data_IF_383151213817
#
_entry.id   IF_383151213817
#
_cell.length_a   1.000
_cell.length_b   1.000
_cell.length_c   1.000
_cell.angle_alpha   90.00
_cell.angle_beta   90.00
_cell.angle_gamma   90.00
#
_symmetry.space_group_name_H-M   'P 1'
#
loop_
_entity.id
_entity.type
_entity.pdbx_description
1 polymer ?
#
# COMPACT_ATOMS: atom_id res chain seq x y z
N UNK A 1 -0.06 7.25 18.84
CA UNK A 1 -0.09 8.12 17.23
C UNK A 1 -0.39 9.47 17.17
N UNK A 2 -0.81 9.96 18.68
CA UNK A 2 -0.44 11.72 18.50
C UNK A 2 0.28 12.28 17.96
N UNK A 3 1.61 12.07 18.75
CA UNK A 3 2.86 12.66 18.32
C UNK A 3 3.97 11.95 16.80
N UNK A 4 2.94 11.60 15.90
CA UNK A 4 3.68 10.48 14.92
C UNK A 4 4.13 11.69 13.80
N UNK A 5 5.16 11.38 12.80
CA UNK A 5 5.56 11.83 11.53
C UNK A 5 4.40 11.97 10.65
N UNK A 6 3.89 13.07 9.87
CA UNK A 6 2.84 12.58 9.09
C UNK A 6 3.64 12.90 7.45
N UNK A 7 3.04 12.42 6.69
CA UNK A 7 2.91 11.67 5.08
C UNK A 7 2.15 12.65 4.31
N UNK A 8 2.34 12.74 2.91
CA UNK A 8 1.89 13.34 2.13
C UNK A 8 1.18 11.95 0.58
N UNK A 9 2.09 11.50 1.09
CA UNK A 9 1.52 10.23 -0.09
C UNK A 9 1.84 8.70 0.45
N UNK A 10 1.15 7.69 0.09
CA UNK A 10 1.67 6.41 1.03
C UNK A 10 2.68 5.51 0.20
N UNK A 11 3.29 6.10 -0.80
CA UNK A 11 4.42 6.04 -1.65
C UNK A 11 4.85 6.94 -2.51
N UNK A 12 6.04 7.43 -2.45
CA UNK A 12 6.86 8.59 -3.34
C UNK A 12 6.70 7.86 -4.85
N UNK A 13 7.11 8.42 -5.35
CA UNK A 13 7.09 9.10 -7.10
C UNK A 13 8.58 7.97 -7.24
N UNK A 14 8.89 7.22 -8.21
CA UNK A 14 10.09 6.23 -8.34
C UNK A 14 10.91 5.39 -7.11
N UNK A 15 10.18 5.37 -5.86
CA UNK A 15 10.51 4.90 -5.33
C UNK A 15 10.51 3.16 -5.85
N UNK A 16 11.89 2.48 -5.37
CA UNK A 16 11.82 1.08 -6.32
C UNK A 16 11.97 0.16 -4.93
N UNK A 17 11.54 -0.82 -5.02
CA UNK A 17 11.85 -2.09 -3.85
C UNK A 17 12.06 -3.13 -4.35
N UNK A 18 12.81 -3.75 -3.89
CA UNK A 18 13.76 -5.06 -4.73
C UNK A 18 14.27 -6.03 -3.49
N UNK A 19 14.70 -7.13 -3.81
CA UNK A 19 15.27 -8.32 -2.84
C UNK A 19 16.39 -7.72 -2.87
N UNK A 20 17.00 -7.11 -3.46
CA UNK A 20 18.09 -6.56 -3.29
C UNK A 20 17.86 -5.90 -1.90
N UNK A 21 17.31 -5.66 -1.32
CA UNK A 21 17.00 -4.56 -0.28
C UNK A 21 16.98 -5.07 0.87
N UNK A 22 16.83 -6.69 0.62
CA UNK A 22 16.89 -7.37 1.97
C UNK A 22 17.75 -7.51 3.05
N UNK A 23 18.16 -7.82 4.00
CA UNK A 23 19.04 -7.63 4.81
C UNK A 23 20.28 -8.48 4.47
N UNK A 24 21.99 -8.27 4.34
CA UNK A 24 23.08 -8.73 4.03
C UNK A 24 23.85 -9.30 4.90
N UNK A 25 23.74 -8.77 5.82
CA UNK A 25 24.32 -9.39 7.38
C UNK A 25 23.68 -10.02 8.32
N UNK A 26 24.68 -10.38 9.18
CA UNK A 26 23.71 -10.73 10.29
C UNK A 26 23.02 -9.55 11.50
N UNK A 27 23.42 -8.83 11.75
CA UNK A 27 23.28 -7.62 11.91
C UNK A 27 22.09 -6.78 11.79
N UNK A 28 21.71 -6.72 10.83
CA UNK A 28 20.72 -6.33 9.97
C UNK A 28 19.36 -7.15 10.31
N UNK A 29 19.89 -8.63 9.83
CA UNK A 29 18.77 -9.56 10.04
C UNK A 29 18.01 -9.45 11.84
N UNK A 30 19.13 -9.56 12.92
CA UNK A 30 18.95 -9.29 13.71
C UNK A 30 17.61 -8.32 14.17
N UNK A 31 18.60 -6.79 13.93
CA UNK A 31 17.36 -5.24 13.55
C UNK A 31 16.41 -6.20 13.08
N UNK A 32 15.96 -6.71 11.89
CA UNK A 32 14.83 -6.58 10.73
C UNK A 32 13.99 -7.94 11.55
N UNK A 33 13.88 -8.93 12.57
CA UNK A 33 13.39 -9.60 13.32
C UNK A 33 12.79 -9.11 14.46
N UNK A 34 13.29 -8.11 14.88
CA UNK A 34 12.56 -7.16 16.06
C UNK A 34 11.55 -6.50 15.12
N UNK A 35 11.43 -6.11 14.29
CA UNK A 35 10.30 -4.73 13.53
C UNK A 35 9.01 -5.97 13.12
N UNK A 36 8.09 -4.84 13.85
CA UNK A 36 6.98 -6.33 13.74
C UNK A 36 6.00 -5.58 12.37
N UNK A 37 6.85 -6.36 10.98
CA UNK A 37 6.50 -5.99 9.58
C UNK A 37 5.09 -6.50 9.47
N UNK A 38 5.00 -8.25 9.42
CA UNK A 38 3.99 -8.84 9.38
C UNK A 38 2.68 -8.38 9.80
N UNK A 39 2.90 -7.83 11.13
CA UNK A 39 1.80 -6.91 11.89
C UNK A 39 0.91 -6.20 11.32
N UNK A 40 2.60 -5.01 10.80
CA UNK A 40 2.13 -3.82 10.24
C UNK A 40 1.35 -4.09 8.90
N UNK A 41 1.75 -5.01 8.04
CA UNK A 41 1.31 -4.93 6.79
C UNK A 41 -0.31 -5.70 6.61
N UNK A 42 -0.57 -6.36 7.99
CA UNK A 42 -1.84 -6.93 8.03
C UNK A 42 -3.01 -5.81 8.73
N UNK A 43 -2.21 -4.83 9.78
CA UNK A 43 -2.75 -3.59 10.06
C UNK A 43 -3.75 -2.40 9.00
N UNK A 44 -2.52 -2.54 8.16
CA UNK A 44 -2.76 -1.61 6.70
C UNK A 44 -3.37 -2.40 5.83
N UNK A 45 -3.53 -3.71 5.39
CA UNK A 45 -4.30 -4.67 4.82
C UNK A 45 -5.85 -4.40 5.15
N UNK A 46 -6.30 -4.30 6.80
CA UNK A 46 -7.36 -4.27 6.96
C UNK A 46 -8.01 -2.92 6.40
N UNK A 47 -7.51 -1.78 6.88
CA UNK A 47 -7.58 -0.48 6.53
C UNK A 47 -7.81 -0.19 5.20
N UNK A 48 -7.21 -0.89 3.90
CA UNK A 48 -6.94 -0.88 2.81
C UNK A 48 -8.38 -1.64 2.26
N UNK A 49 -8.52 -2.80 2.80
CA UNK A 49 -10.35 -3.73 2.19
C UNK A 49 -11.50 -2.60 3.14
N UNK A 50 -11.69 -2.04 4.10
CA UNK A 50 -12.46 -1.60 4.58
C UNK A 50 -12.71 -0.21 4.00
N UNK A 51 -11.74 0.61 4.02
CA UNK A 51 -11.95 1.83 3.75
C UNK A 51 -11.22 2.77 2.65
N UNK A 52 -9.57 2.08 2.48
CA UNK A 52 -8.61 2.79 2.24
C UNK A 52 -8.40 2.37 0.93
N UNK A 53 -9.00 2.21 -0.24
CA UNK A 53 -8.70 1.98 -1.53
C UNK A 53 -6.85 2.87 -2.25
N UNK A 54 -7.14 3.86 -1.73
CA UNK A 54 -5.88 4.91 -1.50
C UNK A 54 -4.49 4.33 -1.24
N UNK A 55 -4.66 3.03 -0.73
CA UNK A 55 -3.18 2.46 0.06
C UNK A 55 -3.32 1.51 -0.88
N UNK A 56 -3.84 1.04 -1.50
CA UNK A 56 -4.02 -0.52 -2.11
C UNK A 56 -2.52 -0.82 -3.13
N UNK A 57 -2.21 0.35 -4.02
CA UNK A 57 -0.66 -0.11 -4.70
C UNK A 57 0.26 -0.09 -3.69
N UNK A 58 0.38 1.05 -2.74
CA UNK A 58 1.53 0.76 -1.96
C UNK A 58 1.72 -0.58 -0.88
N UNK A 59 0.68 -0.85 -0.60
CA UNK A 59 0.74 -2.16 0.10
C UNK A 59 0.83 -3.13 -0.77
N UNK A 60 0.41 -3.26 -1.98
CA UNK A 60 0.56 -4.40 -3.08
C UNK A 60 2.14 -4.31 -2.82
N UNK A 61 3.19 -3.40 -3.21
CA UNK A 61 4.29 -3.36 -3.35
C UNK A 61 4.77 -3.41 -2.12
N UNK A 62 4.48 -3.78 -0.99
CA UNK A 62 5.65 -3.75 0.09
C UNK A 62 4.87 -5.16 1.09
N UNK A 63 3.73 -6.04 0.55
CA UNK A 63 3.79 -7.29 1.05
C UNK A 63 4.40 -8.27 0.46
N UNK A 64 5.42 -8.25 -0.53
CA UNK A 64 6.04 -8.83 -1.52
C UNK A 64 7.44 -9.38 -0.45
N UNK A 65 7.51 -8.63 0.18
CA UNK A 65 8.92 -8.54 0.83
C UNK A 65 8.75 -9.19 2.53
N UNK A 66 7.53 -9.67 2.85
CA UNK A 66 7.11 -10.13 4.26
C UNK A 66 8.07 -10.92 4.77
N UNK A 67 8.47 -11.97 3.73
CA UNK A 67 9.27 -13.29 4.04
C UNK A 67 10.63 -12.99 4.80
N UNK A 68 11.23 -11.62 4.27
CA UNK A 68 12.28 -11.41 4.58
C UNK A 68 12.44 -9.48 4.49
N UNK A 69 12.43 -9.13 4.70
CA UNK A 69 11.99 -7.58 5.27
C UNK A 69 13.28 -6.76 5.25
N UNK A 70 13.43 -5.97 4.54
CA UNK A 70 14.95 -5.71 4.86
C UNK A 70 14.59 -3.81 5.43
N UNK A 71 15.51 -2.75 5.76
CA UNK A 71 15.18 -1.14 6.16
C UNK A 71 14.71 -0.58 5.03
N UNK A 72 14.66 -0.41 3.81
CA UNK A 72 14.12 0.35 2.84
C UNK A 72 12.33 -0.18 2.57
N UNK A 73 12.32 -1.72 2.92
CA UNK A 73 10.90 -1.78 3.33
C UNK A 73 9.89 -1.38 3.92
N UNK A 74 10.83 -1.38 5.16
CA UNK A 74 10.45 -0.94 6.24
C UNK A 74 10.54 0.63 6.08
N UNK A 75 10.89 1.44 5.97
CA UNK A 75 10.88 2.89 5.81
C UNK A 75 9.31 2.89 4.33
N UNK A 76 9.03 2.30 3.84
CA UNK A 76 7.71 2.36 2.57
C UNK A 76 6.56 1.90 3.40
N UNK A 77 6.65 0.95 4.05
CA UNK A 77 5.70 0.39 5.53
C UNK A 77 5.42 1.84 6.27
N UNK A 78 6.47 2.25 6.49
CA UNK A 78 6.69 3.63 7.44
C UNK A 78 5.98 4.77 7.16
N UNK A 79 5.90 4.80 5.30
CA UNK A 79 5.53 5.80 4.69
C UNK A 79 3.53 5.52 4.78
N UNK A 80 3.83 4.95 4.20
CA UNK A 80 2.34 4.79 4.24
C UNK A 80 1.53 4.76 5.89
N UNK A 81 1.95 3.89 6.28
CA UNK A 81 1.42 4.63 8.38
C UNK A 81 1.42 6.41 8.54
N UNK A 82 2.47 6.88 7.88
CA UNK A 82 2.17 8.73 7.85
C UNK A 82 1.63 9.08 7.20
N UNK A 83 1.16 8.51 5.72
CA UNK A 83 -0.30 8.80 5.15
C UNK A 83 -1.23 8.47 5.42
N UNK A 84 -1.56 7.33 6.37
CA UNK A 84 -2.74 6.90 6.93
C UNK A 84 -2.94 8.04 8.24
N UNK A 85 -2.01 8.34 9.14
CA UNK A 85 -2.30 9.44 10.04
C UNK A 85 -2.61 10.69 9.52
N UNK A 86 -1.92 11.29 8.16
CA UNK A 86 -2.38 12.75 7.71
C UNK A 86 -3.59 12.05 7.57
N UNK A 87 -4.46 11.76 6.72
CA UNK A 87 -5.45 11.13 6.47
C UNK A 87 -6.54 10.58 7.24
N UNK A 88 -6.46 10.45 8.12
CA UNK A 88 -6.66 9.59 9.59
C UNK A 88 -8.45 10.24 9.43
N UNK A 89 -8.82 11.68 8.93
CA UNK A 89 -10.18 12.03 8.79
C UNK A 89 -11.08 11.77 7.74
N UNK A 90 -10.48 11.47 6.86
CA UNK A 90 -10.57 11.24 5.69
C UNK A 90 -12.08 9.46 5.49
N UNK A 91 -12.71 9.83 4.56
CA UNK A 91 -14.41 8.87 4.59
C UNK A 91 -14.54 8.52 2.71
N UNK A 92 -14.91 7.30 2.84
CA UNK A 92 -15.68 7.03 1.54
C UNK A 92 -16.85 8.28 1.90
N UNK A 93 -17.20 9.02 0.94
CA UNK A 93 -18.38 9.21 0.31
C UNK A 93 -19.23 9.06 -0.40
N UNK A 94 -20.59 8.13 -0.28
CA UNK A 94 -21.56 7.91 -0.88
C UNK A 94 -22.27 9.18 -1.00
N UNK A 95 -22.97 9.15 -2.34
CA UNK A 95 -23.41 10.31 -2.75
C UNK A 95 -23.16 10.92 -4.21
N UNK A 96 -24.17 10.39 -5.17
CA UNK A 96 -24.12 10.96 -6.94
C UNK A 96 -25.56 11.13 -7.15
N UNK A 97 -25.91 11.42 -8.44
CA UNK A 97 -26.72 11.42 -9.59
C UNK A 97 -28.03 10.99 -8.87
N UNK A 98 -28.98 10.97 -9.31
CA UNK A 98 -30.16 10.27 -8.88
C UNK A 98 -29.97 8.45 -9.56
N UNK A 99 -29.41 8.31 -10.70
CA UNK A 99 -29.56 6.79 -11.33
C UNK A 99 -28.49 6.53 -11.04
N UNK A 100 -28.54 5.03 -10.58
CA UNK A 100 -27.91 4.41 -9.81
C UNK A 100 -27.12 3.84 -11.27
N UNK A 101 -25.48 4.26 -11.01
CA UNK A 101 -24.88 4.01 -12.27
C UNK A 101 -23.42 3.40 -11.46
N UNK A 102 -22.75 2.53 -12.09
CA UNK A 102 -21.49 1.76 -11.64
C UNK A 102 -20.57 2.24 -12.86
N UNK A 103 -19.62 2.51 -12.35
CA UNK A 103 -18.51 3.11 -13.25
C UNK A 103 -16.98 2.20 -12.73
N UNK A 104 -16.41 1.79 -13.72
CA UNK A 104 -15.33 1.12 -13.54
C UNK A 104 -14.14 1.28 -14.26
N UNK A 105 -13.11 1.38 -13.10
CA UNK A 105 -11.98 1.72 -13.84
C UNK A 105 -10.55 0.79 -13.79
N UNK A 106 -9.71 0.66 -14.59
CA UNK A 106 -9.10 -1.08 -14.46
C UNK A 106 -7.57 0.07 -15.73
N UNK A 107 -6.31 -0.31 -15.00
CA UNK A 107 -5.20 0.24 -15.45
C UNK A 107 -4.16 -1.37 -15.47
N UNK A 108 -2.89 -1.35 -16.19
CA UNK A 108 -1.99 -1.88 -15.56
C UNK A 108 -0.74 -1.34 -16.33
N UNK A 109 0.73 -1.31 -15.44
CA UNK A 109 2.10 -1.73 -16.16
C UNK A 109 2.93 -2.57 -16.31
N UNK A 110 2.91 -2.76 -17.33
CA UNK A 110 4.11 -3.63 -17.30
C UNK A 110 5.67 -4.00 -17.31
N UNK A 111 5.71 -4.75 -16.44
CA UNK A 111 7.57 -5.23 -15.83
C UNK A 111 7.50 -4.04 -14.57
N UNK A 112 6.55 -3.93 -13.75
CA UNK A 112 6.79 -2.95 -13.45
C UNK A 112 7.73 -3.86 -11.62
N UNK A 113 8.14 -4.63 -11.50
CA UNK A 113 8.66 -5.90 -10.66
C UNK A 113 9.58 -5.44 -10.94
N UNK A 114 11.44 -5.35 -10.64
CA UNK A 114 11.99 -5.58 -10.72
C UNK A 114 12.62 -6.84 -10.32
N UNK A 115 12.45 -7.65 -9.77
CA UNK A 115 12.98 -8.59 -9.06
C UNK A 115 12.53 -10.29 -10.01
N UNK A 116 11.52 -9.70 -10.41
CA UNK A 116 10.55 -11.13 -11.38
C UNK A 116 10.10 -10.97 -13.09
N UNK A 117 9.88 -9.24 -12.89
CA UNK A 117 9.33 -8.70 -14.18
C UNK A 117 8.00 -8.88 -14.61
N UNK A 118 7.28 -9.30 -13.57
CA UNK A 118 5.49 -9.27 -13.84
C UNK A 118 5.04 -7.54 -13.58
N UNK A 119 4.19 -8.14 -14.38
CA UNK A 119 3.23 -6.53 -14.60
C UNK A 119 2.64 -6.26 -13.09
N UNK A 120 1.80 -4.99 -12.85
CA UNK A 120 1.04 -4.69 -11.54
C UNK A 120 -0.26 -4.47 -12.49
N UNK A 121 -1.48 -4.54 -12.48
CA UNK A 121 -2.68 -4.64 -12.81
C UNK A 121 -3.47 -4.14 -11.66
N UNK A 122 -4.38 -3.49 -11.70
CA UNK A 122 -5.73 -2.68 -10.81
C UNK A 122 -6.82 -2.30 -11.25
N UNK A 123 -7.62 -1.63 -10.57
CA UNK A 123 -9.12 -1.71 -11.15
C UNK A 123 -9.86 -0.71 -9.76
N UNK A 124 -11.03 -0.21 -9.97
CA UNK A 124 -11.67 0.26 -8.94
C UNK A 124 -13.15 0.45 -9.43
N UNK A 125 -14.25 -0.01 -8.73
CA UNK A 125 -15.61 0.20 -9.06
C UNK A 125 -16.18 1.06 -8.16
N UNK A 126 -16.81 2.21 -8.63
CA UNK A 126 -17.27 3.26 -8.17
C UNK A 126 -18.99 3.11 -8.72
N UNK A 127 -19.87 3.77 -7.09
CA UNK A 127 -20.92 3.29 -7.08
C UNK A 127 -21.67 4.71 -6.46
N UNK A 128 -22.27 4.92 -6.97
CA UNK A 128 -22.86 6.80 -6.54
C UNK A 128 -21.64 7.70 -5.66
N UNK A 129 -20.83 7.65 -6.81
CA UNK A 129 -19.96 8.51 -6.19
C UNK A 129 -18.94 7.80 -5.18
N UNK A 130 -18.79 6.92 -4.35
CA UNK A 130 -18.07 6.16 -3.78
C UNK A 130 -17.25 4.58 -4.09
N UNK A 131 -15.55 4.41 -3.63
CA UNK A 131 -15.47 3.23 -4.38
C UNK A 131 -16.13 2.33 -3.13
N UNK A 132 -16.83 0.99 -4.37
CA UNK A 132 -17.08 -0.18 -3.28
C UNK A 132 -16.25 -1.40 -3.81
N UNK A 133 -15.64 -1.92 -4.92
CA UNK A 133 -14.87 -2.68 -5.03
C UNK A 133 -13.21 -2.29 -5.63
N UNK A 134 -12.13 -2.84 -5.24
CA UNK A 134 -10.77 -2.18 -5.71
C UNK A 134 -9.76 -3.10 -5.29
N UNK A 135 -8.87 -3.02 -6.15
CA UNK A 135 -7.62 -3.92 -6.22
C UNK A 135 -6.37 -3.68 -6.93
N UNK A 136 -5.03 -3.78 -6.27
CA UNK A 136 -3.83 -3.75 -6.94
C UNK A 136 -3.61 -5.23 -6.77
N UNK A 137 -2.72 -5.57 -7.69
CA UNK A 137 -2.11 -6.79 -7.96
C UNK A 137 -0.92 -6.69 -8.43
N UNK A 138 -0.06 -7.98 -8.19
CA UNK A 138 1.09 -8.23 -9.31
C UNK A 138 0.43 -9.09 -10.04
#
# INVERSE_FOLDING_TARGET
MENSKKGGLPMGQGIKLSQKDNPSNAIELERMKRIPYASAIGSIMYAMTCTRPDVAFALSMTCKFQQNPGEEHWKAVKSILKYLRQTKDYFLVYGGEEKLAATGYTDASFQTDLDNFKSQSGYTFIFNGGAVSWKSSK
#
